data_IF_111071051921
#
_entry.id   IF_111071051921
#
_cell.length_a   1.000
_cell.length_b   1.000
_cell.length_c   1.000
_cell.angle_alpha   90.00
_cell.angle_beta   90.00
_cell.angle_gamma   90.00
#
_symmetry.space_group_name_H-M   'P 1'
#
loop_
_entity.id
_entity.type
_entity.pdbx_description
1 polymer ?
#
# COMPACT_ATOMS: atom_id res chain seq x y z
N UNK A 1 -49.22 -1.52 8.51
CA UNK A 1 -48.43 -0.69 9.30
C UNK A 1 -47.32 -0.37 8.43
N UNK A 2 -46.43 -0.13 6.89
CA UNK A 2 -45.16 -0.34 6.40
C UNK A 2 -44.56 0.54 6.98
N UNK A 3 -43.60 -0.11 7.38
CA UNK A 3 -42.33 0.51 8.00
C UNK A 3 -40.91 0.72 6.57
N UNK A 4 -41.41 2.23 6.34
CA UNK A 4 -40.28 2.87 5.53
C UNK A 4 -38.80 2.56 6.32
N UNK A 5 -38.28 1.60 5.42
CA UNK A 5 -36.42 1.98 6.34
C UNK A 5 -35.81 2.97 5.14
N UNK A 6 -35.59 3.49 5.55
CA UNK A 6 -35.06 4.74 4.70
C UNK A 6 -33.15 4.66 4.52
N UNK A 7 -33.27 5.02 3.34
CA UNK A 7 -31.70 4.57 2.55
C UNK A 7 -30.92 5.65 3.01
N UNK A 8 -29.94 4.94 3.98
CA UNK A 8 -28.86 5.76 4.90
C UNK A 8 -28.31 6.40 3.79
N UNK A 9 -28.18 7.58 3.65
CA UNK A 9 -27.35 8.73 2.77
C UNK A 9 -25.26 8.56 3.03
N UNK A 10 -24.68 8.39 1.86
CA UNK A 10 -23.72 7.84 2.50
C UNK A 10 -22.99 9.29 3.03
N UNK A 11 -22.43 8.63 3.88
CA UNK A 11 -21.11 9.99 4.45
C UNK A 11 -20.31 9.65 3.59
N UNK A 12 -19.44 10.72 2.56
CA UNK A 12 -18.23 10.75 2.29
C UNK A 12 -17.62 10.49 3.06
N UNK A 13 -16.69 9.06 2.83
CA UNK A 13 -15.46 8.70 3.34
C UNK A 13 -14.38 10.08 2.49
N UNK A 14 -13.33 10.33 3.42
CA UNK A 14 -12.31 10.60 2.99
C UNK A 14 -10.88 10.49 3.76
N UNK A 15 -10.02 9.91 2.59
CA UNK A 15 -9.12 9.39 3.44
C UNK A 15 -7.35 10.06 2.71
N UNK A 16 -6.80 10.55 3.49
CA UNK A 16 -5.48 11.62 2.97
C UNK A 16 -4.46 10.30 2.52
N UNK A 17 -4.55 10.29 1.19
CA UNK A 17 -3.35 9.53 0.39
C UNK A 17 -1.89 10.10 0.28
N UNK A 18 -1.01 9.28 0.65
CA UNK A 18 0.34 10.26 0.34
C UNK A 18 0.81 9.28 -0.80
N UNK A 19 2.05 10.08 -1.55
CA UNK A 19 2.05 9.18 -2.92
C UNK A 19 3.68 9.83 -2.95
N UNK A 20 4.49 8.59 -3.06
CA UNK A 20 6.54 8.98 -3.29
C UNK A 20 6.61 8.08 -4.47
N UNK A 21 6.86 8.40 -5.66
CA UNK A 21 7.32 8.31 -6.69
C UNK A 21 9.05 7.68 -6.55
N UNK A 22 9.44 6.65 -7.03
CA UNK A 22 10.48 5.89 -7.64
C UNK A 22 10.99 6.26 -8.56
N UNK A 23 11.66 6.50 -9.16
CA UNK A 23 12.21 6.67 -10.98
C UNK A 23 12.99 6.38 -11.17
N UNK A 24 13.65 5.64 -11.85
CA UNK A 24 14.60 5.05 -12.27
C UNK A 24 15.27 6.22 -13.88
N UNK A 25 16.68 7.09 -13.28
CA UNK A 25 17.11 7.26 -14.75
C UNK A 25 18.31 6.69 -15.43
N UNK A 26 18.27 6.64 -16.69
CA UNK A 26 18.89 5.51 -17.35
C UNK A 26 20.47 6.17 -17.11
N UNK A 27 21.08 5.40 -16.61
CA UNK A 27 23.05 5.62 -16.82
C UNK A 27 23.03 5.33 -18.07
N UNK A 28 23.16 5.92 -18.79
CA UNK A 28 23.34 5.30 -20.56
C UNK A 28 24.70 4.30 -20.96
N UNK A 29 24.88 3.56 -20.47
CA UNK A 29 25.68 1.99 -20.55
C UNK A 29 25.11 1.35 -20.82
N UNK A 30 25.57 1.02 -22.21
CA UNK A 30 25.27 -0.25 -23.34
C UNK A 30 24.71 -1.75 -22.54
N UNK A 31 24.92 -2.01 -21.27
CA UNK A 31 24.67 -3.44 -20.65
C UNK A 31 23.39 -3.43 -20.72
N UNK A 32 23.32 -4.84 -20.83
CA UNK A 32 21.91 -5.81 -21.17
C UNK A 32 20.88 -5.12 -20.26
N UNK A 33 19.78 -5.47 -20.38
CA UNK A 33 18.75 -4.73 -19.80
C UNK A 33 18.40 -4.90 -18.69
N UNK A 34 18.88 -5.34 -17.63
CA UNK A 34 18.90 -5.42 -16.22
C UNK A 34 17.15 -5.96 -15.70
N UNK A 35 16.88 -6.80 -15.82
CA UNK A 35 15.39 -7.20 -15.16
C UNK A 35 15.28 -6.46 -13.86
N UNK A 36 14.07 -5.52 -13.68
CA UNK A 36 13.83 -5.18 -12.05
C UNK A 36 14.93 -4.16 -11.45
N UNK A 37 16.00 -3.54 -12.33
CA UNK A 37 17.38 -2.69 -12.00
C UNK A 37 16.68 -2.07 -10.24
N UNK A 38 17.92 -1.81 -9.39
CA UNK A 38 18.34 -1.41 -8.58
C UNK A 38 18.43 0.54 -8.24
N UNK A 39 18.14 0.77 -7.57
CA UNK A 39 18.51 2.58 -7.54
C UNK A 39 20.43 2.50 -7.86
N UNK A 40 20.67 3.72 -8.48
CA UNK A 40 21.63 4.34 -8.27
C UNK A 40 21.85 4.91 -7.49
N UNK A 41 23.62 5.20 -6.74
CA UNK A 41 23.73 5.94 -5.88
C UNK A 41 23.32 7.69 -5.72
N UNK A 42 22.74 7.73 -6.97
CA UNK A 42 22.41 9.62 -6.47
C UNK A 42 20.99 9.33 -6.32
N UNK A 43 20.55 8.31 -7.07
CA UNK A 43 19.10 7.77 -6.83
C UNK A 43 19.12 7.46 -5.17
N UNK A 44 19.54 6.81 -4.77
CA UNK A 44 19.63 6.17 -3.07
C UNK A 44 19.40 7.75 -2.41
N UNK A 45 19.90 8.38 -2.30
CA UNK A 45 20.55 9.76 -1.80
C UNK A 45 19.57 10.24 -1.75
N UNK A 46 18.44 10.39 -3.26
CA UNK A 46 17.43 11.74 -3.27
C UNK A 46 16.34 11.19 -2.14
N UNK A 47 16.33 9.36 -2.01
CA UNK A 47 15.37 8.86 -1.56
C UNK A 47 15.62 9.09 -0.37
N UNK A 48 16.46 9.54 0.21
CA UNK A 48 16.97 9.52 1.83
C UNK A 48 16.57 10.68 2.08
N UNK A 49 16.64 11.87 1.47
CA UNK A 49 15.87 13.19 1.14
C UNK A 49 14.68 13.46 1.93
N UNK A 50 13.79 12.42 1.44
CA UNK A 50 12.58 12.24 1.51
C UNK A 50 12.02 12.08 3.46
N UNK A 51 13.24 11.84 4.23
CA UNK A 51 13.09 11.83 5.51
C UNK A 51 13.01 12.91 5.88
N UNK A 52 13.79 14.18 5.66
CA UNK A 52 13.93 16.07 5.89
C UNK A 52 12.46 16.24 5.23
N UNK A 53 12.06 15.97 4.23
CA UNK A 53 10.44 16.13 3.38
C UNK A 53 9.48 16.04 4.84
N UNK A 54 9.34 14.81 5.24
CA UNK A 54 8.70 14.02 6.13
C UNK A 54 8.94 14.65 7.33
N UNK A 55 9.88 14.88 8.26
CA UNK A 55 10.14 15.56 9.22
C UNK A 55 9.78 17.29 9.18
N UNK A 56 10.04 17.80 8.43
CA UNK A 56 9.35 19.35 7.98
C UNK A 56 8.03 19.03 8.09
N UNK A 57 7.23 18.14 7.74
CA UNK A 57 5.67 17.96 7.99
C UNK A 57 4.95 17.66 8.68
N UNK A 58 6.02 17.18 9.28
CA UNK A 58 5.41 16.69 10.98
C UNK A 58 5.05 17.62 11.49
N UNK A 59 6.65 18.80 11.90
CA UNK A 59 6.88 19.57 12.77
C UNK A 59 5.81 20.85 12.46
N UNK A 60 5.23 20.80 10.52
CA UNK A 60 4.31 21.81 10.44
C UNK A 60 3.04 21.08 10.54
N UNK A 61 2.45 19.52 10.97
CA UNK A 61 1.18 19.34 11.20
C UNK A 61 1.26 19.71 13.09
N UNK A 62 2.15 19.53 13.60
CA UNK A 62 2.35 19.44 15.08
C UNK A 62 2.07 20.66 15.63
N UNK A 63 2.66 21.56 14.89
CA UNK A 63 2.47 23.34 15.54
C UNK A 63 1.12 23.75 15.10
N UNK A 64 0.65 22.70 13.40
CA UNK A 64 -0.91 23.65 13.41
C UNK A 64 -2.09 22.82 14.16
N UNK A 65 -1.55 21.52 14.79
CA UNK A 65 -2.67 20.77 15.95
C UNK A 65 -2.59 21.67 17.53
N UNK A 66 -1.17 22.05 17.24
CA UNK A 66 -0.92 22.67 19.10
C UNK A 66 -1.51 24.16 19.13
N UNK A 67 -1.69 24.66 17.69
CA UNK A 67 -2.29 25.74 18.05
C UNK A 67 -3.57 25.56 18.25
N UNK A 68 -4.65 24.28 17.93
CA UNK A 68 -5.94 24.27 17.90
C UNK A 68 -6.36 23.24 19.39
N UNK A 69 -5.33 22.54 19.63
CA UNK A 69 -5.39 21.74 21.35
C UNK A 69 -4.55 21.87 21.88
N UNK A 70 -4.30 22.86 22.81
CA UNK A 70 -3.59 23.55 23.36
C UNK A 70 -2.24 22.39 24.09
N UNK A 71 -2.76 20.49 24.36
CA UNK A 71 -1.94 19.85 25.13
C UNK A 71 -2.25 18.69 24.76
N UNK A 72 -2.25 18.34 23.67
CA UNK A 72 -3.10 16.64 23.14
C UNK A 72 -1.44 16.49 21.94
N UNK A 73 -1.26 14.75 22.26
CA UNK A 73 -0.28 14.53 21.18
C UNK A 73 -0.75 14.58 20.28
N UNK A 74 0.37 14.59 18.76
CA UNK A 74 -0.34 14.68 17.27
C UNK A 74 -0.93 13.77 17.13
N UNK A 75 -2.24 14.19 16.46
CA UNK A 75 -3.48 13.06 16.27
C UNK A 75 -3.10 12.29 14.61
N UNK A 76 -1.99 12.85 14.14
CA UNK A 76 -1.54 12.47 12.82
C UNK A 76 -0.83 11.55 12.76
N UNK A 77 -1.08 9.90 12.03
CA UNK A 77 -0.18 9.42 12.02
C UNK A 77 -0.13 8.82 10.80
N UNK A 78 0.23 7.54 10.03
CA UNK A 78 -0.26 6.84 8.62
C UNK A 78 -0.36 5.27 9.05
N UNK A 79 -1.48 4.76 9.24
CA UNK A 79 -2.55 4.02 9.50
C UNK A 79 -1.47 2.59 8.68
N UNK A 80 -1.32 2.91 7.07
CA UNK A 80 -0.83 1.68 6.22
C UNK A 80 0.36 2.56 5.41
N UNK A 81 1.44 1.41 5.29
CA UNK A 81 2.37 1.64 3.93
C UNK A 81 2.35 0.56 2.93
N UNK A 82 2.40 1.40 1.76
CA UNK A 82 2.12 -0.22 0.63
C UNK A 82 2.96 0.29 -0.23
N UNK A 83 3.85 -0.66 -1.07
CA UNK A 83 5.08 -0.14 -2.18
C UNK A 83 4.53 -0.88 -3.28
N UNK A 84 5.21 -0.72 -4.16
CA UNK A 84 5.34 -1.67 -5.32
C UNK A 84 6.67 -2.62 -5.50
N UNK A 85 5.57 -3.84 -5.91
CA UNK A 85 6.97 -5.18 -5.58
C UNK A 85 8.23 -4.97 -6.58
N UNK A 86 8.38 -4.30 -7.05
CA UNK A 86 9.83 -3.80 -8.03
C UNK A 86 10.75 -3.44 -6.86
N UNK A 87 12.19 -3.58 -7.12
CA UNK A 87 13.27 -3.59 -6.55
C UNK A 87 13.29 -2.32 -6.00
N UNK A 88 13.23 -1.31 -7.25
CA UNK A 88 13.64 0.39 -6.94
C UNK A 88 12.52 1.04 -5.49
N UNK A 89 11.21 0.47 -6.24
CA UNK A 89 10.02 0.44 -5.07
C UNK A 89 10.38 0.45 -3.65
N UNK A 90 10.38 -1.09 -3.49
CA UNK A 90 10.86 -1.17 -2.21
C UNK A 90 12.10 -0.75 -1.37
N UNK A 91 13.36 -0.63 -2.56
CA UNK A 91 14.28 0.64 -1.86
C UNK A 91 14.07 2.17 -1.75
N UNK A 92 13.57 2.34 -2.50
CA UNK A 92 12.94 3.79 -2.15
C UNK A 92 11.78 3.53 -0.90
N UNK A 93 11.02 2.91 -0.98
CA UNK A 93 10.22 2.76 0.67
C UNK A 93 11.09 2.92 1.92
N UNK A 94 12.02 1.60 1.89
CA UNK A 94 12.72 1.47 2.95
C UNK A 94 13.43 2.68 3.18
N UNK A 95 14.11 3.69 1.70
CA UNK A 95 15.30 4.28 2.27
C UNK A 95 14.48 6.15 2.44
N UNK A 96 13.47 5.98 2.40
CA UNK A 96 12.62 6.78 2.83
C UNK A 96 12.14 7.45 3.75
N UNK A 97 11.61 6.44 4.96
CA UNK A 97 11.57 6.33 5.80
C UNK A 97 12.03 5.89 6.86
N UNK A 98 13.71 5.31 6.58
CA UNK A 98 14.20 4.97 7.27
C UNK A 98 14.27 6.05 8.63
N UNK A 99 14.09 6.99 8.70
CA UNK A 99 14.58 7.42 9.86
C UNK A 99 12.91 7.82 10.86
N UNK A 100 12.04 8.54 9.83
CA UNK A 100 10.60 9.31 9.73
C UNK A 100 9.23 7.76 10.05
N UNK A 101 9.37 6.95 9.31
CA UNK A 101 8.86 5.76 9.31
C UNK A 101 8.07 5.50 10.16
N UNK A 102 8.98 5.08 11.49
CA UNK A 102 8.59 4.78 12.60
C UNK A 102 7.64 5.81 13.97
N UNK A 103 8.23 6.97 13.50
CA UNK A 103 7.57 8.58 13.80
C UNK A 103 5.94 8.54 13.62
N UNK A 104 5.88 8.36 12.13
CA UNK A 104 4.69 8.50 11.53
C UNK A 104 3.65 7.46 11.51
N UNK A 105 4.23 6.09 11.87
CA UNK A 105 3.13 5.05 12.35
C UNK A 105 2.46 5.09 13.37
N UNK A 106 0.66 4.75 12.63
CA UNK A 106 -0.09 5.04 13.81
C UNK A 106 0.35 4.01 14.62
N UNK A 107 0.27 3.76 15.91
CA UNK A 107 0.52 2.86 16.86
C UNK A 107 -0.36 2.40 17.88
N UNK A 108 -0.31 1.36 18.98
CA UNK A 108 -0.89 1.13 20.28
C UNK A 108 -0.02 1.70 21.33
N UNK A 109 -0.48 2.23 22.17
CA UNK A 109 0.05 3.25 23.51
C UNK A 109 1.10 2.64 24.19
N UNK A 110 1.09 1.14 24.11
CA UNK A 110 1.67 -0.02 24.95
C UNK A 110 3.06 -0.16 23.74
N UNK A 111 3.48 0.22 22.64
CA UNK A 111 4.85 0.24 22.02
C UNK A 111 5.76 0.37 22.13
N UNK A 112 6.74 0.16 21.72
CA UNK A 112 8.41 0.59 22.30
C UNK A 112 8.66 0.65 20.72
N UNK A 113 9.63 1.86 20.72
CA UNK A 113 10.18 2.06 19.54
C UNK A 113 11.87 2.47 19.70
N UNK A 114 12.27 1.50 19.39
CA UNK A 114 13.59 1.51 19.17
C UNK A 114 14.41 2.01 17.58
N UNK A 115 15.92 2.19 17.91
CA UNK A 115 16.42 2.77 16.74
C UNK A 115 16.21 1.83 15.71
N UNK A 116 15.91 0.09 15.60
CA UNK A 116 15.96 -0.48 14.84
C UNK A 116 14.88 -0.69 14.14
N UNK A 117 13.57 0.07 15.17
CA UNK A 117 12.17 -0.08 14.64
C UNK A 117 11.83 -0.08 13.05
N UNK A 118 10.74 -0.58 11.99
CA UNK A 118 10.66 -0.02 10.70
C UNK A 118 9.25 -0.71 10.79
N UNK A 119 8.76 0.19 10.31
CA UNK A 119 7.06 0.01 9.34
C UNK A 119 7.47 -1.47 8.66
N UNK A 120 6.15 -2.05 8.62
CA UNK A 120 5.89 -2.94 7.79
C UNK A 120 5.07 -2.39 6.69
N UNK A 121 5.77 -2.72 5.26
CA UNK A 121 5.46 -2.12 4.25
C UNK A 121 4.95 -3.40 3.40
N UNK A 122 3.32 -3.43 3.44
CA UNK A 122 2.40 -3.99 2.48
C UNK A 122 2.92 -4.27 0.85
N UNK A 123 3.00 -5.40 0.09
CA UNK A 123 3.60 -5.29 -1.33
C UNK A 123 2.35 -5.71 -2.40
N UNK A 124 2.11 -4.66 -3.09
CA UNK A 124 0.93 -4.44 -4.27
C UNK A 124 1.11 -4.31 -5.58
N UNK A 125 1.19 -5.66 -6.41
CA UNK A 125 0.97 -5.82 -7.41
C UNK A 125 0.72 -5.05 -8.55
N UNK A 126 -0.64 -4.45 -7.81
CA UNK A 126 -1.53 -3.28 -9.08
C UNK A 126 -0.33 -2.09 -8.60
N UNK A 127 0.72 -1.99 -7.99
CA UNK A 127 1.38 -0.70 -7.70
C UNK A 127 2.61 -0.85 -8.77
N UNK A 128 2.96 -1.56 -9.21
CA UNK A 128 4.14 -1.87 -10.28
C UNK A 128 4.18 -0.77 -11.26
N UNK A 129 5.14 -0.48 -12.25
CA UNK A 129 5.26 -0.23 -13.18
C UNK A 129 4.13 -0.31 -14.26
N UNK A 130 4.70 0.71 -15.37
CA UNK A 130 4.07 0.10 -17.00
C UNK A 130 4.77 -0.17 -17.53
N UNK A 131 4.74 -1.74 -17.67
CA UNK A 131 5.46 -2.61 -18.51
C UNK A 131 5.76 -1.76 -19.89
N UNK A 132 6.74 -1.62 -20.28
CA UNK A 132 7.35 -0.38 -21.51
C UNK A 132 8.64 -1.47 -22.42
N UNK A 133 9.17 -2.12 -22.10
CA UNK A 133 10.16 -2.94 -22.01
C UNK A 133 10.73 -4.36 -20.52
N UNK A 134 11.88 -4.48 -20.95
CA UNK A 134 12.66 -5.87 -19.93
C UNK A 134 12.68 -5.01 -18.66
N UNK A 135 13.32 -4.11 -18.16
CA UNK A 135 13.33 -3.43 -17.22
C UNK A 135 12.67 -3.03 -15.77
N UNK A 136 11.20 -2.77 -17.18
CA UNK A 136 9.84 -3.02 -15.83
C UNK A 136 9.36 -4.64 -15.32
N UNK A 137 9.77 -5.25 -15.82
CA UNK A 137 9.70 -6.86 -15.31
C UNK A 137 9.91 -6.99 -14.09
N UNK A 138 9.34 -7.39 -13.49
CA UNK A 138 9.33 -8.46 -12.03
C UNK A 138 10.29 -9.10 -12.11
N UNK A 139 10.44 -9.87 -10.66
CA UNK A 139 11.60 -11.22 -10.76
C UNK A 139 10.48 -11.73 -9.67
N UNK A 140 10.42 -13.48 -9.75
CA UNK A 140 9.82 -14.29 -9.10
C UNK A 140 9.73 -13.89 -8.00
N UNK A 141 8.79 -14.19 -6.57
CA UNK A 141 8.89 -13.88 -5.14
C UNK A 141 10.16 -14.22 -4.74
N UNK A 142 10.89 -15.48 -4.83
CA UNK A 142 12.09 -15.68 -3.91
C UNK A 142 13.43 -15.19 -4.49
N UNK A 143 13.45 -14.95 -5.95
CA UNK A 143 14.30 -14.04 -6.58
C UNK A 143 14.77 -12.35 -5.83
N UNK A 144 13.64 -12.24 -5.74
CA UNK A 144 13.48 -10.97 -5.13
C UNK A 144 13.61 -10.40 -3.87
N UNK A 145 13.03 -11.78 -3.22
CA UNK A 145 13.83 -11.85 -1.46
C UNK A 145 15.42 -12.02 -1.19
N UNK A 146 16.07 -12.89 -1.93
CA UNK A 146 17.65 -13.20 -2.56
C UNK A 146 18.12 -11.34 -2.83
N UNK A 147 17.75 -11.08 -3.95
CA UNK A 147 18.12 -9.81 -4.34
C UNK A 147 18.07 -8.74 -3.53
N UNK A 148 17.06 -8.75 -2.22
CA UNK A 148 16.78 -7.32 -1.39
C UNK A 148 18.25 -7.80 -0.02
N UNK A 149 18.00 -9.29 -0.05
CA UNK A 149 19.19 -9.39 0.93
C UNK A 149 20.42 -9.02 0.58
N UNK A 150 20.85 -9.25 -0.98
CA UNK A 150 22.07 -8.86 -1.37
C UNK A 150 22.14 -7.47 -1.33
N UNK A 151 21.18 -6.60 -1.78
CA UNK A 151 21.44 -5.08 -1.34
C UNK A 151 21.30 -4.63 -0.05
N UNK A 152 20.75 -5.40 0.94
CA UNK A 152 21.11 -4.91 2.37
C UNK A 152 22.41 -5.25 2.89
N UNK A 153 23.64 -6.17 2.72
CA UNK A 153 25.05 -6.33 2.51
C UNK A 153 25.78 -5.54 2.04
N UNK A 154 25.24 -4.92 0.53
CA UNK A 154 26.15 -4.43 -0.19
C UNK A 154 25.12 -2.58 0.37
N UNK A 155 24.41 -2.49 1.65
CA UNK A 155 24.19 -1.38 2.19
C UNK A 155 23.36 -0.14 1.06
N UNK A 156 22.62 -0.87 0.55
CA UNK A 156 21.81 -0.40 -0.62
C UNK A 156 20.51 -0.13 -0.68
N UNK A 157 20.55 -0.83 0.39
CA UNK A 157 18.45 -0.94 1.49
C UNK A 157 18.60 -0.64 2.77
N UNK A 158 17.91 0.20 3.24
CA UNK A 158 17.89 0.00 4.65
C UNK A 158 17.28 -1.09 5.39
N UNK A 159 17.49 -1.63 6.42
CA UNK A 159 16.62 -2.18 7.21
C UNK A 159 15.32 -2.25 7.10
N UNK A 160 13.98 -3.28 6.61
CA UNK A 160 13.00 -3.25 6.69
C UNK A 160 12.21 -4.73 7.16
N UNK A 161 10.74 -4.24 7.30
CA UNK A 161 10.14 -5.58 7.23
C UNK A 161 8.79 -5.55 6.16
N UNK A 162 8.59 -6.45 5.75
CA UNK A 162 7.59 -6.47 4.17
C UNK A 162 6.91 -7.89 4.13
N UNK A 163 5.38 -7.16 3.94
CA UNK A 163 4.34 -8.32 3.82
C UNK A 163 4.07 -8.30 2.39
N UNK A 164 4.64 -9.95 2.25
CA UNK A 164 4.14 -10.60 1.08
C UNK A 164 2.71 -11.20 1.20
N UNK A 165 1.76 -11.26 1.89
CA UNK A 165 0.70 -11.95 1.49
C UNK A 165 -0.26 -11.88 1.09
N UNK A 166 0.23 -10.65 0.05
CA UNK A 166 -0.58 -10.18 -1.39
C UNK A 166 0.23 -10.69 -3.02
N UNK A 167 1.56 -11.76 -2.26
CA UNK A 167 2.38 -12.48 -3.73
C UNK A 167 2.43 -13.41 -3.04
N UNK A 168 1.56 -14.01 -4.35
CA UNK A 168 1.49 -15.46 -4.33
C UNK A 168 2.77 -15.99 -4.88
N UNK A 169 3.56 -17.05 -4.67
CA UNK A 169 4.67 -17.81 -4.77
C UNK A 169 4.63 -18.23 -5.71
N UNK A 170 5.46 -18.31 -7.24
CA UNK A 170 5.78 -18.59 -8.35
C UNK A 170 4.33 -18.22 -9.46
N UNK A 171 3.96 -17.18 -8.98
CA UNK A 171 3.00 -16.47 -10.11
C UNK A 171 4.00 -15.05 -10.39
N UNK A 172 3.89 -14.92 -11.77
CA UNK A 172 4.39 -13.93 -12.63
C UNK A 172 3.99 -12.86 -12.46
N UNK A 173 3.60 -12.02 -11.17
CA UNK A 173 2.92 -10.86 -10.67
C UNK A 173 3.11 -9.46 -12.02
N UNK A 174 3.91 -9.60 -12.33
CA UNK A 174 4.78 -8.56 -13.13
C UNK A 174 3.69 -8.38 -14.43
N UNK A 175 3.21 -9.92 -14.99
CA UNK A 175 2.27 -9.91 -16.02
C UNK A 175 1.32 -8.84 -16.47
N UNK A 176 1.23 -8.50 -17.48
CA UNK A 176 -0.27 -7.49 -17.79
C UNK A 176 -1.50 -8.38 -17.43
N UNK A 177 -2.24 -7.27 -17.16
CA UNK A 177 -3.30 -7.58 -16.61
C UNK A 177 -4.14 -7.35 -17.73
N UNK A 178 -5.06 -7.84 -18.66
CA UNK A 178 -6.08 -7.92 -19.78
C UNK A 178 -7.09 -6.69 -19.35
N UNK A 179 -7.49 -6.25 -20.22
CA UNK A 179 -8.53 -5.33 -20.26
C UNK A 179 -10.09 -5.81 -19.48
N UNK A 180 -10.40 -6.95 -20.04
CA UNK A 180 -11.71 -7.63 -19.10
C UNK A 180 -11.48 -7.91 -17.83
N UNK A 181 -10.62 -8.45 -17.36
CA UNK A 181 -9.76 -8.92 -15.32
C UNK A 181 -9.95 -7.85 -15.10
N UNK A 182 -9.56 -6.62 -14.77
CA UNK A 182 -9.80 -5.48 -14.46
C UNK A 182 -11.23 -4.62 -15.01
N UNK A 183 -11.95 -4.40 -15.70
CA UNK A 183 -12.99 -4.37 -16.01
C UNK A 183 -14.16 -5.37 -14.96
N UNK A 184 -13.72 -6.54 -15.01
CA UNK A 184 -14.78 -7.43 -14.36
C UNK A 184 -14.39 -7.71 -12.83
N UNK A 185 -13.55 -7.15 -12.07
CA UNK A 185 -12.47 -6.75 -11.12
C UNK A 185 -13.77 -5.00 -10.48
N UNK A 186 -13.66 -4.25 -11.09
CA UNK A 186 -14.15 -3.20 -10.71
C UNK A 186 -15.75 -3.12 -11.05
N UNK A 187 -15.80 -3.78 -11.95
CA UNK A 187 -18.33 -4.30 -11.83
C UNK A 187 -18.19 -5.05 -10.48
N UNK A 188 -17.92 -6.10 -10.54
CA UNK A 188 -18.10 -6.80 -8.82
C UNK A 188 -17.63 -5.72 -7.84
N UNK A 189 -16.61 -5.20 -7.86
CA UNK A 189 -16.49 -4.39 -6.66
C UNK A 189 -17.68 -3.03 -6.50
N UNK A 190 -18.09 -2.82 -7.35
CA UNK A 190 -19.66 -1.54 -7.35
C UNK A 190 -20.59 -1.96 -6.76
N UNK A 191 -20.74 -3.21 -7.21
CA UNK A 191 -21.65 -4.25 -6.79
C UNK A 191 -21.74 -4.65 -5.22
N UNK A 192 -20.85 -4.78 -4.29
CA UNK A 192 -20.29 -4.80 -2.90
C UNK A 192 -20.22 -3.57 -2.40
N UNK A 193 -21.34 -3.47 -1.20
CA UNK A 193 -21.36 -2.96 -0.15
C UNK A 193 -19.71 -2.57 0.80
N UNK A 194 -19.21 -1.29 0.76
CA UNK A 194 -18.44 -1.18 1.99
C UNK A 194 -18.50 -2.09 3.42
N UNK A 195 -17.85 -2.96 3.43
CA UNK A 195 -17.47 -3.41 5.01
C UNK A 195 -17.79 -5.40 5.12
N UNK A 196 -18.99 -5.51 3.39
CA UNK A 196 -19.12 -7.05 3.68
C UNK A 196 -17.87 -7.80 3.01
N UNK A 197 -16.84 -7.82 3.53
CA UNK A 197 -15.92 -9.11 3.32
C UNK A 197 -16.84 -9.93 3.91
N UNK A 198 -17.71 -11.00 3.31
CA UNK A 198 -18.10 -11.89 3.73
C UNK A 198 -16.71 -13.39 3.79
N UNK A 199 -16.98 -13.81 5.27
CA UNK A 199 -15.89 -14.65 5.72
C UNK A 199 -16.58 -16.41 5.00
N UNK A 200 -17.27 -16.24 4.03
CA UNK A 200 -17.52 -17.41 4.20
C UNK A 200 -17.55 -17.76 2.32
N UNK A 201 -15.89 -18.09 2.29
CA UNK A 201 -15.42 -18.96 1.08
C UNK A 201 -14.06 -18.95 0.85
N UNK A 202 -13.19 -19.54 2.17
CA UNK A 202 -12.50 -20.57 2.16
C UNK A 202 -12.41 -22.10 3.28
N UNK A 203 -13.50 -22.60 2.43
CA UNK A 203 -14.22 -23.76 2.55
C UNK A 203 -13.34 -25.09 1.76
N UNK A 204 -12.14 -24.96 1.32
CA UNK A 204 -11.49 -26.38 1.26
C UNK A 204 -12.63 -28.27 1.56
N UNK A 205 -12.81 -27.76 0.07
CA UNK A 205 -13.65 -29.23 0.11
C UNK A 205 -12.27 -30.44 1.04
N UNK A 206 -12.83 -31.34 1.85
CA UNK A 206 -12.56 -31.52 2.33
C UNK A 206 -11.66 -33.36 2.55
N UNK A 207 -10.65 -33.87 2.71
CA UNK A 207 -10.74 -35.34 2.87
C UNK A 207 -10.53 -35.78 4.22
N UNK A 208 -11.44 -35.99 5.28
CA UNK A 208 -11.01 -36.61 6.27
C UNK A 208 -10.10 -37.93 6.52
N UNK A 209 -9.39 -37.66 7.15
CA UNK A 209 -9.37 -39.10 7.92
C UNK A 209 -9.25 -38.70 9.10
N UNK A 210 -10.12 -39.63 10.21
CA UNK A 210 -9.66 -39.49 11.41
C UNK A 210 -8.72 -40.24 12.16
N UNK A 211 -8.72 -40.25 13.62
CA UNK A 211 -8.05 -40.97 14.77
C UNK A 211 -7.00 -39.80 15.14
N UNK A 212 -6.91 -39.61 17.05
CA UNK A 212 -7.83 -39.86 17.85
C UNK A 212 -6.92 -39.24 18.82
N UNK A 213 -8.08 -38.94 20.20
CA UNK A 213 -8.01 -38.25 21.04
C UNK A 213 -6.75 -37.88 22.28
N UNK A 214 -6.82 -36.96 22.86
CA UNK A 214 -6.21 -37.01 24.16
C UNK A 214 -6.36 -35.36 24.52
N UNK A 215 -7.14 -35.54 25.25
CA UNK A 215 -7.31 -34.60 26.64
C UNK A 215 -6.04 -33.19 26.98
N UNK A 216 -6.01 -32.29 27.49
CA UNK A 216 -6.77 -31.61 28.30
C UNK A 216 -6.30 -30.35 28.96
N UNK A 217 -7.16 -29.40 29.69
CA UNK A 217 -7.42 -27.82 29.82
C UNK A 217 -6.46 -27.14 29.90
N UNK A 218 -6.03 -26.15 29.99
CA UNK A 218 -5.15 -25.16 30.19
C UNK A 218 -4.99 -23.49 29.56
N UNK A 219 -6.18 -22.55 29.74
CA UNK A 219 -5.61 -21.37 30.00
C UNK A 219 -4.91 -20.88 28.80
N UNK A 220 -5.23 -20.15 27.47
CA UNK A 220 -5.18 -19.33 26.32
C UNK A 220 -5.67 -18.27 26.73
N UNK A 221 -5.34 -17.12 27.13
CA UNK A 221 -5.24 -15.88 26.89
C UNK A 221 -4.04 -15.55 26.28
N UNK A 222 -3.97 -14.48 25.04
CA UNK A 222 -2.87 -14.12 24.56
C UNK A 222 -2.35 -15.35 23.14
N UNK A 223 -2.70 -15.42 22.23
CA UNK A 223 -2.39 -16.04 20.84
C UNK A 223 -2.84 -15.43 19.50
N UNK A 224 -3.97 -13.96 19.21
CA UNK A 224 -4.15 -13.82 17.97
C UNK A 224 -2.88 -12.92 17.60
N UNK A 225 -1.94 -12.83 18.21
CA UNK A 225 -0.48 -11.92 17.78
C UNK A 225 0.78 -12.56 16.73
N UNK A 226 0.73 -13.65 16.81
CA UNK A 226 1.70 -14.76 16.33
C UNK A 226 1.06 -15.23 15.08
N UNK A 227 0.38 -15.39 14.67
CA UNK A 227 -0.20 -15.88 13.44
C UNK A 227 -0.16 -15.03 12.41
N UNK A 228 0.02 -13.86 12.49
CA UNK A 228 0.12 -12.61 11.38
C UNK A 228 1.29 -12.64 11.03
N UNK A 229 2.35 -13.18 11.70
CA UNK A 229 3.93 -12.77 11.40
C UNK A 229 4.73 -14.02 10.25
N UNK A 230 3.96 -15.09 9.43
CA UNK A 230 4.28 -15.84 8.81
C UNK A 230 4.57 -15.68 7.18
N UNK A 231 3.61 -14.07 6.84
CA UNK A 231 4.27 -13.64 6.15
C UNK A 231 5.23 -12.50 5.71
N UNK A 232 5.25 -11.95 6.76
CA UNK A 232 6.04 -10.65 6.84
C UNK A 232 7.75 -11.46 6.75
N UNK A 233 8.59 -10.65 5.84
CA UNK A 233 9.75 -11.04 5.72
C UNK A 233 10.48 -9.62 6.30
N UNK A 234 11.69 -10.15 7.02
CA UNK A 234 12.55 -9.22 7.56
C UNK A 234 14.21 -9.23 6.71
N UNK A 235 14.12 -7.99 6.12
CA UNK A 235 15.63 -7.73 5.84
C UNK A 235 16.38 -7.05 6.93
N UNK A 236 17.65 -7.48 7.02
CA UNK A 236 18.51 -7.06 7.89
C UNK A 236 18.44 -6.97 9.57
N UNK A 237 17.15 -7.27 10.08
CA UNK A 237 16.88 -7.48 11.47
C UNK A 237 16.23 -6.71 11.80
N UNK A 238 15.35 -5.83 11.17
CA UNK A 238 14.63 -4.81 11.91
C UNK A 238 13.69 -5.39 13.25
N UNK A 239 13.75 -4.21 14.33
CA UNK A 239 12.38 -4.35 14.92
C UNK A 239 11.05 -4.10 14.25
N UNK A 240 10.02 -4.99 14.33
CA UNK A 240 9.34 -5.02 13.28
C UNK A 240 7.83 -3.79 13.85
N UNK A 241 7.79 -2.70 13.33
CA UNK A 241 6.47 -2.42 13.85
C UNK A 241 5.00 -3.15 13.28
N UNK A 242 4.29 -3.59 14.20
CA UNK A 242 3.27 -4.81 13.49
C UNK A 242 2.09 -3.52 13.09
N UNK A 243 1.58 -4.87 11.80
CA UNK A 243 0.16 -4.11 11.35
C UNK A 243 -0.55 -3.24 12.13
N UNK A 244 -1.18 -2.25 11.70
CA UNK A 244 -2.60 -1.80 12.74
C UNK A 244 -3.79 -2.42 12.26
N UNK A 245 -4.33 -1.90 12.86
CA UNK A 245 -5.94 -3.31 12.22
C UNK A 245 -6.39 -2.70 10.69
N UNK A 246 -6.34 -1.24 10.85
CA UNK A 246 -6.53 -0.92 9.32
C UNK A 246 -5.51 -1.23 8.70
N UNK A 247 -4.13 -0.89 8.66
CA UNK A 247 -3.43 -1.78 7.65
C UNK A 247 -3.83 -3.42 7.19
N UNK A 248 -4.17 -4.06 8.24
CA UNK A 248 -4.78 -5.52 8.39
C UNK A 248 -5.75 -5.69 7.58
N UNK A 249 -6.94 -4.78 7.74
CA UNK A 249 -8.49 -3.99 6.78
C UNK A 249 -7.72 -4.17 5.22
N UNK A 250 -7.09 -2.94 5.17
CA UNK A 250 -6.23 -2.90 4.06
C UNK A 250 -5.92 -4.30 3.16
N UNK A 251 -4.80 -4.97 3.78
CA UNK A 251 -4.59 -5.90 2.96
C UNK A 251 -5.32 -6.91 2.98
N UNK A 252 -6.44 -7.71 3.57
CA UNK A 252 -7.49 -8.25 3.58
C UNK A 252 -8.27 -7.93 2.37
N UNK A 253 -8.36 -6.55 2.06
CA UNK A 253 -9.12 -5.60 1.10
C UNK A 253 -8.46 -6.17 -0.52
N UNK A 254 -7.30 -5.53 -0.16
CA UNK A 254 -6.34 -6.33 -1.22
C UNK A 254 -7.05 -7.47 -1.72
N UNK A 255 -6.30 -8.60 -1.10
CA UNK A 255 -6.09 -9.72 -1.23
C UNK A 255 -7.80 -10.38 -1.62
N UNK A 256 -8.39 -10.06 -1.26
CA UNK A 256 -10.19 -10.07 -1.75
C UNK A 256 -10.66 -9.47 -3.31
N UNK A 257 -9.97 -8.17 -3.28
CA UNK A 257 -10.21 -7.58 -4.43
C UNK A 257 -9.49 -7.86 -5.57
N UNK A 258 -8.32 -8.56 -5.55
CA UNK A 258 -7.46 -8.87 -6.19
C UNK A 258 -6.94 -9.89 -6.50
N UNK A 259 -7.86 -11.20 -5.41
CA UNK A 259 -7.85 -12.70 -5.08
C UNK A 259 -7.96 -13.39 -6.47
N UNK A 260 -8.86 -12.50 -7.38
CA UNK A 260 -9.36 -13.25 -8.77
C UNK A 260 -8.31 -12.99 -9.58
N UNK A 261 -7.47 -12.10 -9.78
CA UNK A 261 -6.44 -11.87 -10.50
C UNK A 261 -4.69 -13.09 -10.42
N UNK A 262 -4.91 -13.66 -9.14
CA UNK A 262 -4.14 -14.59 -8.55
C UNK A 262 -4.49 -16.12 -9.46
N UNK A 263 -3.68 -16.61 -9.47
CA UNK A 263 -3.71 -17.93 -9.91
C UNK A 263 -3.98 -18.03 -11.59
N UNK A 264 -3.43 -17.14 -12.34
CA UNK A 264 -2.96 -17.40 -13.50
C UNK A 264 -2.23 -18.58 -14.01
N UNK A 265 -2.65 -19.67 -14.42
CA UNK A 265 -1.84 -20.67 -15.11
C UNK A 265 -0.62 -20.13 -16.38
N UNK A 266 0.01 -19.92 -15.60
CA UNK A 266 1.37 -19.18 -17.21
C UNK A 266 1.94 -20.60 -17.81
N UNK A 267 0.72 -20.40 -18.51
CA UNK A 267 1.76 -21.13 -20.43
C UNK A 267 2.78 -19.89 -21.18
N UNK A 268 2.43 -18.73 -19.88
CA UNK A 268 3.60 -17.28 -20.34
C UNK A 268 4.46 -17.15 -19.95
N UNK A 269 5.17 -17.93 -18.40
CA UNK A 269 6.45 -17.97 -18.20
C UNK A 269 7.43 -18.21 -18.79
N UNK A 270 7.13 -18.94 -20.08
CA UNK A 270 8.41 -18.92 -21.40
C UNK A 270 7.95 -17.64 -22.23
N UNK A 271 7.43 -17.09 -22.52
CA UNK A 271 7.26 -15.77 -23.01
C UNK A 271 8.29 -14.91 -23.38
N UNK A 272 9.53 -15.34 -23.90
CA UNK A 272 10.92 -14.40 -23.96
C UNK A 272 11.09 -12.80 -24.03
N UNK A 273 9.51 -12.51 -23.87
CA UNK A 273 9.21 -10.31 -23.79
C UNK A 273 7.74 -10.80 -22.68
N UNK A 274 7.83 -9.83 -21.84
CA UNK A 274 6.09 -9.85 -21.48
C UNK A 274 5.77 -8.36 -22.71
N UNK A 275 4.52 -8.62 -22.68
CA UNK A 275 2.95 -7.68 -23.73
C UNK A 275 3.59 -6.43 -23.25
N UNK A 276 3.44 -5.14 -24.05
CA UNK A 276 3.79 -4.10 -23.22
C UNK A 276 2.05 -3.74 -22.67
N UNK A 277 2.16 -2.57 -21.83
CA UNK A 277 1.17 -2.56 -21.27
C UNK A 277 1.04 -1.30 -21.69
N UNK A 278 -0.76 -1.09 -22.37
CA UNK A 278 -1.09 0.11 -22.58
C UNK A 278 -1.70 1.03 -21.30
N UNK A 279 -1.60 2.22 -21.60
CA UNK A 279 -1.78 3.45 -20.78
C UNK A 279 -3.16 3.25 -20.27
N UNK A 280 -3.99 2.85 -20.91
CA UNK A 280 -5.74 2.51 -21.02
C UNK A 280 -5.51 1.22 -20.05
N UNK A 281 -4.87 0.33 -19.65
CA UNK A 281 -4.61 -0.42 -18.70
C UNK A 281 -4.28 -0.27 -17.44
N UNK A 282 -2.95 0.48 -17.38
CA UNK A 282 -2.73 1.15 -16.20
C UNK A 282 -3.44 2.37 -15.60
N UNK A 283 -4.51 3.37 -16.38
CA UNK A 283 -5.37 3.39 -15.66
C UNK A 283 -6.66 3.15 -15.15
N UNK A 284 -6.82 1.40 -15.66
CA UNK A 284 -8.06 0.76 -15.61
C UNK A 284 -7.38 0.08 -13.71
N UNK A 285 -5.91 -0.22 -13.61
CA UNK A 285 -5.08 -0.95 -12.83
C UNK A 285 -5.18 0.54 -11.47
N UNK A 286 -5.00 1.83 -11.79
CA UNK A 286 -4.92 2.96 -11.21
C UNK A 286 -6.89 2.87 -10.18
N UNK A 287 -7.71 2.52 -11.16
CA UNK A 287 -9.24 2.53 -10.82
C UNK A 287 -9.19 1.34 -9.28
N UNK A 288 -8.80 0.49 -9.90
CA UNK A 288 -8.85 -1.14 -9.15
C UNK A 288 -8.44 -0.57 -7.50
N UNK A 289 -7.09 0.58 -7.75
CA UNK A 289 -6.43 0.48 -6.52
C UNK A 289 -7.06 1.64 -5.48
N UNK A 290 -7.68 2.61 -6.22
CA UNK A 290 -8.96 3.75 -5.71
C UNK A 290 -10.00 2.79 -4.89
N UNK A 291 -10.39 1.65 -6.27
CA UNK A 291 -11.67 1.22 -5.39
C UNK A 291 -11.15 0.24 -3.99
N UNK A 292 -9.78 -0.39 -3.82
CA UNK A 292 -9.34 -1.41 -2.88
C UNK A 292 -9.65 0.10 -1.48
N UNK A 293 -8.94 1.22 -1.60
CA UNK A 293 -8.42 2.11 -0.63
C UNK A 293 -9.92 2.63 -0.52
N UNK A 294 -10.66 2.54 -0.92
CA UNK A 294 -12.32 3.16 -0.19
C UNK A 294 -13.46 2.21 -0.05
N UNK A 295 -12.96 0.83 -0.04
CA UNK A 295 -13.53 -0.38 0.67
C UNK A 295 -13.07 -0.62 2.14
N UNK A 296 -11.47 -0.16 1.96
CA UNK A 296 -11.06 -0.65 3.32
C UNK A 296 -11.66 0.36 4.34
N UNK A 297 -11.80 -0.92 5.33
CA UNK A 297 -12.72 -0.17 6.53
C UNK A 297 -11.50 0.67 7.34
N UNK A 298 -12.35 2.08 7.69
CA UNK A 298 -11.45 3.03 8.90
C UNK A 298 -10.27 3.50 8.25
N UNK A 299 -10.07 3.03 7.14
CA UNK A 299 -8.42 3.95 6.79
C UNK A 299 -8.62 4.95 6.63
N UNK A 300 -7.44 6.10 7.10
CA UNK A 300 -7.47 7.33 7.24
C UNK A 300 -6.47 7.86 6.23
N UNK A 301 -5.07 7.04 6.66
CA UNK A 301 -3.99 8.00 5.67
C UNK A 301 -3.29 6.65 5.40
N UNK A 302 -2.59 6.84 3.93
CA UNK A 302 -2.16 5.64 3.58
C UNK A 302 -1.03 6.35 2.58
N UNK A 303 0.29 5.90 2.95
CA UNK A 303 1.60 6.10 2.13
C UNK A 303 1.74 4.92 1.21
N UNK A 304 1.86 5.30 -0.10
CA UNK A 304 1.79 4.96 -1.58
C UNK A 304 3.16 4.95 -2.16
N UNK A 305 4.01 3.76 -2.10
CA UNK A 305 5.46 4.09 -2.67
C UNK A 305 5.32 3.53 -4.05
N UNK A 306 5.47 4.29 -5.49
CA UNK A 306 5.66 3.24 -6.68
C UNK A 306 6.13 4.08 -7.86
N UNK A 307 5.99 3.66 -8.85
CA UNK A 307 6.83 4.62 -10.23
C UNK A 307 5.82 5.28 -10.80
N UNK A 308 6.90 6.22 -11.50
CA UNK A 308 6.50 7.56 -12.01
C UNK A 308 4.92 7.38 -12.90
N UNK A 309 4.90 6.57 -13.93
CA UNK A 309 3.79 6.79 -14.91
C UNK A 309 2.09 6.20 -14.42
N UNK A 310 2.36 5.19 -13.13
CA UNK A 310 1.33 4.79 -12.74
C UNK A 310 1.15 5.86 -11.76
N UNK A 311 1.87 6.34 -10.93
CA UNK A 311 1.58 7.16 -10.14
C UNK A 311 1.08 8.60 -10.83
N UNK A 312 1.49 9.17 -12.08
CA UNK A 312 0.82 10.06 -13.00
C UNK A 312 -0.40 10.24 -13.85
N UNK A 313 -0.71 8.26 -13.81
CA UNK A 313 -2.40 8.19 -13.98
C UNK A 313 -3.14 8.05 -12.77
N UNK A 314 -2.92 7.71 -11.30
CA UNK A 314 -3.76 8.20 -10.27
C UNK A 314 -3.96 9.14 -10.10
N UNK A 315 -2.67 10.03 -9.83
CA UNK A 315 -3.01 11.54 -9.54
C UNK A 315 -3.24 12.27 -10.61
N UNK A 316 -2.99 12.11 -11.46
CA UNK A 316 -3.87 13.18 -13.21
C UNK A 316 -2.80 14.03 -13.32
N UNK A 317 -1.36 13.76 -12.31
CA UNK A 317 -0.52 15.09 -12.56
C UNK A 317 0.56 14.41 -12.95
N UNK A 318 1.69 15.29 -13.42
CA UNK A 318 3.09 15.16 -13.53
C UNK A 318 3.36 15.06 -11.83
N UNK A 319 4.68 13.64 -12.17
CA UNK A 319 5.18 13.20 -10.57
C UNK A 319 6.44 13.30 -10.83
N UNK A 320 7.31 13.96 -9.82
CA UNK A 320 8.62 13.90 -9.82
C UNK A 320 9.21 12.67 -8.87
N UNK A 321 10.20 12.40 -9.13
CA UNK A 321 11.20 11.22 -8.27
C UNK A 321 11.30 12.19 -6.79
N UNK A 322 11.24 11.10 -6.21
CA UNK A 322 11.24 11.09 -4.53
C UNK A 322 10.78 12.72 -3.92
N UNK A 323 9.39 13.05 -4.81
CA UNK A 323 9.14 14.25 -4.23
C UNK A 323 7.81 13.46 -3.36
N UNK A 324 7.61 13.77 -2.71
CA UNK A 324 5.79 13.72 -1.58
C UNK A 324 5.21 14.51 -2.23
N UNK A 325 4.02 13.85 -2.79
CA UNK A 325 2.64 14.23 -3.29
C UNK A 325 1.55 14.38 -2.19
N UNK A 326 0.83 14.79 -1.73
CA UNK A 326 -0.88 14.73 -1.19
C UNK A 326 -1.59 14.62 -1.78
N UNK A 327 -3.09 14.02 -1.45
CA UNK A 327 -3.79 14.03 -2.39
C UNK A 327 -5.32 13.54 -0.94
N UNK A 328 -6.32 14.35 -1.32
CA UNK A 328 -7.49 13.48 -1.14
C UNK A 328 -8.39 12.22 -1.37
N UNK A 329 -8.72 11.32 -0.92
CA UNK A 329 -9.43 10.47 -1.77
C UNK A 329 -10.97 10.54 -1.72
N UNK A 330 -11.21 10.38 -2.84
CA UNK A 330 -13.08 10.91 -2.49
C UNK A 330 -13.41 9.64 -2.84
N UNK A 331 -14.20 9.21 -2.01
CA UNK A 331 -14.86 7.77 -2.46
C UNK A 331 -16.24 7.76 -3.00
N UNK A 332 -16.38 7.78 -3.90
CA UNK A 332 -18.34 7.34 -4.62
C UNK A 332 -18.10 6.61 -5.98
N UNK A 333 -18.95 7.11 -6.36
CA UNK A 333 -19.70 5.99 -7.72
C UNK A 333 -17.94 6.00 -8.50
N UNK A 334 -17.42 6.54 -8.55
CA UNK A 334 -16.18 6.55 -9.14
C UNK A 334 -15.11 7.64 -8.27
N UNK A 335 -14.08 6.06 -7.82
CA UNK A 335 -13.41 6.78 -7.20
C UNK A 335 -12.28 7.90 -7.53
N UNK A 336 -11.48 9.06 -6.81
CA UNK A 336 -10.61 9.69 -7.09
C UNK A 336 -9.84 11.08 -6.51
N UNK A 337 -8.85 10.98 -7.01
CA UNK A 337 -7.62 11.96 -6.14
C UNK A 337 -7.43 12.82 -6.35
N UNK A 338 -7.74 13.74 -5.40
CA UNK A 338 -7.32 15.41 -5.21
C UNK A 338 -6.08 15.45 -5.00
N UNK A 339 -5.03 16.18 -5.71
CA UNK A 339 -3.89 16.25 -5.18
C UNK A 339 -3.67 17.93 -4.51
N UNK A 340 -3.18 18.08 -3.27
CA UNK A 340 -3.58 19.25 -2.83
C UNK A 340 -1.78 19.57 -2.99
N UNK A 341 -1.60 20.90 -3.62
CA UNK A 341 -0.92 21.63 -4.30
C UNK A 341 -0.65 22.98 -3.05
N UNK A 342 0.39 23.40 -2.95
CA UNK A 342 0.48 25.30 -2.06
C UNK A 342 -0.44 26.04 -2.71
N UNK A 343 -0.73 25.74 -3.86
CA UNK A 343 -1.93 27.05 -4.70
C UNK A 343 -3.49 26.30 -4.49
N UNK A 344 -3.66 25.37 -3.80
CA UNK A 344 -4.81 24.81 -3.54
C UNK A 344 -5.59 25.91 -2.70
N UNK A 345 -7.04 26.51 -3.23
CA UNK A 345 -7.42 26.96 -2.39
C UNK A 345 -8.86 26.53 -1.73
N UNK A 346 -8.36 27.18 -0.38
CA UNK A 346 -9.09 25.94 0.65
C UNK A 346 -10.30 25.93 0.87
N UNK A 347 -11.06 26.72 -0.05
CA UNK A 347 -12.26 26.56 -0.75
C UNK A 347 -12.84 25.00 -1.69
N UNK A 348 -11.59 24.93 -2.62
CA UNK A 348 -11.65 23.48 -3.11
C UNK A 348 -11.49 21.64 -1.96
N UNK A 349 -10.77 22.67 -1.11
CA UNK A 349 -10.52 21.54 0.20
C UNK A 349 -11.74 21.43 0.61
N UNK A 350 -12.44 22.13 1.37
CA UNK A 350 -13.80 22.06 2.16
C UNK A 350 -14.81 21.85 0.96
N UNK A 351 -14.82 22.13 -0.16
CA UNK A 351 -15.77 21.25 -1.11
C UNK A 351 -15.63 19.80 -1.64
N UNK A 352 -14.63 19.16 -1.62
CA UNK A 352 -14.19 17.96 -1.55
C UNK A 352 -14.35 17.22 -0.17
N UNK A 353 -14.04 17.95 0.77
CA UNK A 353 -14.46 17.14 2.31
C UNK A 353 -16.04 17.25 2.66
N UNK A 354 -16.97 18.22 2.24
CA UNK A 354 -17.87 17.88 2.78
C UNK A 354 -17.91 18.84 3.79
N UNK A 355 -19.33 20.17 4.22
CA UNK A 355 -19.34 20.61 5.53
C UNK A 355 -19.07 20.03 6.41
N UNK A 356 -17.72 20.28 7.07
CA UNK A 356 -17.40 20.11 7.95
C UNK A 356 -17.44 20.41 9.52
N UNK A 357 -18.70 21.49 9.30
CA UNK A 357 -19.31 21.40 10.28
C UNK A 357 -20.39 20.64 10.58
N UNK A 358 -20.74 19.67 9.79
CA UNK A 358 -21.16 18.42 10.33
C UNK A 358 -20.13 16.97 10.32
N UNK A 359 -19.01 16.96 11.00
CA UNK A 359 -18.40 15.92 11.53
C UNK A 359 -19.00 16.23 12.80
N UNK A 360 -19.28 14.99 13.71
CA UNK A 360 -19.33 15.07 14.94
C UNK A 360 -18.49 15.53 15.76
N UNK A 361 -18.82 16.44 16.74
CA UNK A 361 -17.82 16.96 17.33
C UNK A 361 -18.02 15.78 18.53
N UNK A 362 -15.93 15.35 18.26
CA UNK A 362 -15.86 14.18 18.97
C UNK A 362 -16.07 14.33 20.36
N UNK A 363 -17.08 14.24 21.06
CA UNK A 363 -17.63 13.73 22.36
C UNK A 363 -16.44 12.85 23.30
N UNK A 364 -16.01 13.83 23.92
CA UNK A 364 -14.66 12.70 25.09
C UNK A 364 -15.53 12.02 25.63
#
# INVERSE_FOLDING_TARGET
MNVHTHPSFGTKKCASVRFLSARFRRQGSEVLADTDPSLSRKDIQKAFRVNEAFDELFEEIHKCESRINRRQPPSFCIDAFVTSPLTVGLQTASISTVQMGKVMACKSAHQDIVEKSRVTWLVDPMLREQLSGPNETGTELNELLARLHELYVNMQIARTAIDIETMAAGEAWWTPYTKGELETILQRNRLGAPGQISSDKYSATGEETAAAEGTEAGEAASTATNADQSTVVHIGDPEVIPLTARARALRDTIKYVEGPLHNRNDEGANAERPDRESGKLVKLRGKVILHVLCKTEALNTVLLVSHKRILEKLLRERVSPAKLKYAILSCGVEPSLTVLSPKTPLESIRQSLGDLSQLPAWRE
#
